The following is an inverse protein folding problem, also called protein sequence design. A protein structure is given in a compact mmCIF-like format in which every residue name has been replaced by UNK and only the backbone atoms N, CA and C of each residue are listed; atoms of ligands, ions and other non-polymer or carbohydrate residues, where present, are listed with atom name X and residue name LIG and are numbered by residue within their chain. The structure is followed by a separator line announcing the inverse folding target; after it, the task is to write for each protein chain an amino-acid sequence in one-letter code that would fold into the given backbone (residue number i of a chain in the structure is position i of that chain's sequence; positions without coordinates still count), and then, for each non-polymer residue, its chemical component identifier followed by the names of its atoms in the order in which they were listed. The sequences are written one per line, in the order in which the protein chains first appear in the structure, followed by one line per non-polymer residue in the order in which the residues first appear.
data_IF_048059911725
#
_entry.id   IF_048059911725
#
_cell.length_a   1.000
_cell.length_b   1.000
_cell.length_c   1.000
_cell.angle_alpha   90.00
_cell.angle_beta   90.00
_cell.angle_gamma   90.00
#
_symmetry.space_group_name_H-M   'P 1'
#
loop_
_entity.id
_entity.type
_entity.pdbx_description
1 polymer ?
#
# COMPACT_ATOMS: atom_id res chain seq x y z
N UNK A 1 -16.28 4.81 -33.86
CA UNK A 1 -15.87 5.51 -32.33
C UNK A 1 -16.30 4.46 -31.50
N UNK A 2 -16.02 3.21 -31.36
CA UNK A 2 -16.46 2.07 -30.62
C UNK A 2 -15.24 1.01 -29.63
N UNK A 3 -13.86 1.71 -30.07
CA UNK A 3 -12.92 0.89 -29.56
C UNK A 3 -12.09 1.69 -28.96
N UNK A 4 -12.48 2.07 -27.80
CA UNK A 4 -11.22 2.51 -26.58
C UNK A 4 -12.23 2.87 -25.55
N UNK A 5 -12.91 1.91 -25.22
CA UNK A 5 -13.74 2.51 -23.68
C UNK A 5 -13.07 0.97 -22.79
N UNK A 6 -12.13 -0.01 -23.22
CA UNK A 6 -11.71 -1.32 -22.83
C UNK A 6 -10.18 -1.01 -22.04
N UNK A 7 -9.97 0.42 -21.59
CA UNK A 7 -8.51 0.94 -21.62
C UNK A 7 -8.69 1.88 -20.15
N UNK A 8 -9.41 1.59 -19.57
CA UNK A 8 -9.33 1.68 -18.34
C UNK A 8 -9.19 1.37 -16.93
N UNK A 9 -8.93 0.15 -17.67
CA UNK A 9 -8.82 -1.50 -16.63
C UNK A 9 -7.18 -2.19 -17.06
N UNK A 10 -6.24 -1.67 -16.22
CA UNK A 10 -4.90 -2.52 -16.16
C UNK A 10 -5.05 -4.14 -16.23
N UNK A 11 -4.35 -4.45 -16.37
CA UNK A 11 -4.14 -5.87 -16.57
C UNK A 11 -3.30 -6.24 -15.34
N UNK A 12 -3.67 -6.68 -14.22
CA UNK A 12 -2.86 -6.85 -13.24
C UNK A 12 -2.23 -8.00 -13.22
N UNK A 13 -0.97 -8.12 -13.82
CA UNK A 13 -0.23 -8.77 -13.27
C UNK A 13 0.20 -9.11 -11.89
N UNK A 14 0.78 -10.18 -11.04
CA UNK A 14 1.53 -10.34 -9.76
C UNK A 14 2.94 -9.40 -9.62
N UNK A 15 3.71 -9.57 -11.31
CA UNK A 15 4.82 -8.51 -10.73
C UNK A 15 4.37 -7.43 -10.83
N UNK A 16 3.25 -6.42 -11.09
CA UNK A 16 2.80 -5.08 -10.88
C UNK A 16 2.37 -5.08 -9.40
N UNK A 17 1.83 -6.12 -8.24
CA UNK A 17 1.40 -5.99 -7.17
C UNK A 17 2.86 -5.87 -6.36
N UNK A 18 3.59 -6.56 -6.57
CA UNK A 18 4.97 -6.91 -6.20
C UNK A 18 6.04 -5.71 -5.77
N UNK A 19 6.17 -4.75 -7.26
CA UNK A 19 6.91 -3.84 -7.41
C UNK A 19 6.87 -2.90 -6.56
N UNK A 20 5.95 -2.46 -6.25
CA UNK A 20 5.79 -1.14 -5.41
C UNK A 20 6.19 -1.25 -3.74
N UNK A 21 5.84 -2.25 -3.05
CA UNK A 21 6.58 -2.66 -1.60
C UNK A 21 7.83 -3.07 -1.88
N UNK A 22 8.69 -3.32 -2.75
CA UNK A 22 10.12 -3.69 -3.31
C UNK A 22 10.64 -2.23 -3.08
N UNK A 23 10.27 -1.83 -4.02
CA UNK A 23 10.41 -0.51 -4.40
C UNK A 23 10.79 0.08 -3.10
N UNK A 24 9.41 0.83 -1.88
CA UNK A 24 9.40 0.72 -1.14
C UNK A 24 10.37 0.46 0.09
N UNK A 25 10.89 -0.69 0.05
CA UNK A 25 11.85 -1.76 0.76
C UNK A 25 13.09 -1.42 0.46
N UNK A 26 13.38 -0.80 -0.28
CA UNK A 26 14.78 -0.16 -0.40
C UNK A 26 15.03 1.03 -0.17
N UNK A 27 13.72 2.06 0.61
CA UNK A 27 13.52 3.40 1.25
C UNK A 27 14.43 3.00 2.34
N UNK A 28 14.08 1.92 3.15
CA UNK A 28 14.92 1.39 4.59
C UNK A 28 16.24 1.73 4.78
N UNK A 29 16.85 1.87 3.62
CA UNK A 29 18.09 2.66 3.65
C UNK A 29 18.54 3.71 4.73
N UNK A 30 17.58 4.90 4.48
CA UNK A 30 17.34 5.92 5.59
C UNK A 30 17.42 5.64 7.16
N UNK A 31 16.98 4.50 7.34
CA UNK A 31 17.30 4.14 8.69
C UNK A 31 19.03 3.81 9.26
N UNK A 32 19.39 3.64 8.43
CA UNK A 32 21.35 3.42 8.40
C UNK A 32 21.80 4.84 9.11
N UNK A 33 21.47 6.26 8.66
CA UNK A 33 21.53 7.28 8.88
C UNK A 33 21.37 7.50 10.55
N UNK A 34 21.66 7.76 11.52
CA UNK A 34 21.41 8.00 12.82
C UNK A 34 20.13 9.45 13.04
N UNK A 35 20.16 10.32 12.35
CA UNK A 35 18.93 10.83 12.17
C UNK A 35 17.38 10.55 11.24
N UNK A 36 17.48 9.46 11.27
CA UNK A 36 16.36 8.71 10.67
C UNK A 36 15.90 7.26 12.19
N UNK A 37 16.58 7.35 12.75
CA UNK A 37 16.83 6.26 13.76
C UNK A 37 15.49 6.77 14.90
N UNK A 38 14.53 6.04 15.16
CA UNK A 38 13.55 5.89 15.53
C UNK A 38 13.59 4.85 16.69
N UNK A 39 12.55 5.23 18.03
CA UNK A 39 12.76 3.92 18.95
C UNK A 39 11.89 2.73 18.33
N UNK A 40 12.90 1.20 18.18
CA UNK A 40 11.95 0.43 17.41
C UNK A 40 9.82 0.19 18.27
N UNK A 41 9.98 0.15 19.72
CA UNK A 41 8.67 0.39 19.85
C UNK A 41 7.85 1.38 19.35
N UNK A 42 8.38 2.84 18.89
CA UNK A 42 7.29 3.41 17.79
C UNK A 42 7.46 2.53 16.65
N UNK A 43 8.32 2.78 16.37
CA UNK A 43 8.47 1.71 14.60
C UNK A 43 7.51 0.66 14.38
N UNK A 44 7.20 -0.14 15.93
CA UNK A 44 6.54 -1.39 15.50
C UNK A 44 5.14 -0.80 16.19
N UNK A 45 4.66 0.36 16.62
CA UNK A 45 3.30 0.60 16.73
C UNK A 45 2.85 1.39 15.11
N UNK A 46 3.52 2.19 14.87
CA UNK A 46 3.68 2.97 13.63
C UNK A 46 3.56 1.80 12.36
N UNK A 47 4.24 0.41 12.17
CA UNK A 47 3.95 -0.12 11.21
C UNK A 47 2.47 -1.06 11.14
N UNK A 48 2.44 -1.39 12.80
CA UNK A 48 0.98 -1.60 13.25
C UNK A 48 -0.37 -1.42 12.56
N UNK A 49 -0.58 0.22 13.18
CA UNK A 49 -1.45 0.98 13.05
C UNK A 49 -1.87 1.39 11.06
N UNK A 50 -0.59 1.37 10.81
CA UNK A 50 -0.47 1.81 9.01
C UNK A 50 -0.70 0.01 8.03
N UNK A 51 -0.86 -1.09 9.21
CA UNK A 51 -1.09 -2.27 8.37
C UNK A 51 -2.09 -2.60 9.08
N UNK A 52 -2.66 -1.96 10.14
CA UNK A 52 -4.31 -1.92 10.69
C UNK A 52 -5.39 -0.91 10.12
N UNK A 53 -5.28 -0.03 10.76
CA UNK A 53 -6.12 1.14 10.81
C UNK A 53 -6.07 1.41 9.11
N UNK A 54 -5.36 1.97 8.45
CA UNK A 54 -5.03 2.48 7.32
C UNK A 54 -5.10 1.47 5.88
N UNK A 55 -5.13 -0.02 6.01
CA UNK A 55 -4.47 -1.17 4.96
C UNK A 55 -6.87 -1.39 5.10
N UNK A 56 -7.68 -1.02 6.08
CA UNK A 56 -8.93 -1.55 6.45
C UNK A 56 -9.79 -0.79 5.40
N UNK A 57 -9.87 0.63 5.29
CA UNK A 57 -10.67 1.56 3.97
C UNK A 57 -10.05 0.62 2.62
N UNK A 58 -8.67 0.49 2.01
CA UNK A 58 -8.04 0.16 1.05
C UNK A 58 -8.34 -0.89 0.12
N UNK A 59 -8.96 -2.37 1.66
CA UNK A 59 -9.65 -3.38 1.75
C UNK A 59 -10.81 -3.46 1.35
N UNK A 60 -11.41 -2.56 1.81
CA UNK A 60 -12.74 -2.61 1.78
C UNK A 60 -13.46 -1.97 0.18
N UNK A 61 -12.75 -1.19 0.03
CA UNK A 61 -12.05 -0.51 -2.12
C UNK A 61 -12.27 -1.24 -3.14
N UNK A 62 -11.19 -2.45 -2.48
CA UNK A 62 -10.54 -2.87 -3.59
C UNK A 62 -11.48 -4.20 -4.12
N UNK A 63 -12.08 -3.88 -4.96
CA UNK A 63 -12.18 -5.15 -5.53
C UNK A 63 -11.84 -5.51 -6.96
N UNK A 64 -11.00 -7.06 -6.88
CA UNK A 64 -10.78 -7.59 -8.46
C UNK A 64 -12.07 -8.03 -9.05
N UNK A 65 -11.90 -7.29 -10.22
CA UNK A 65 -13.20 -7.95 -10.93
C UNK A 65 -12.65 -8.49 -12.69
N UNK A 66 -12.96 -9.91 -12.30
CA UNK A 66 -13.11 -11.00 -13.38
C UNK A 66 -13.66 -9.84 -15.09
N UNK A 67 -12.76 -9.72 -16.06
CA UNK A 67 -12.98 -9.21 -17.22
C UNK A 67 -12.57 -10.09 -18.32
N UNK A 68 -13.46 -11.84 -18.77
CA UNK A 68 -13.36 -12.59 -19.36
C UNK A 68 -11.63 -13.62 -18.68
N UNK A 69 -10.79 -13.39 -19.66
CA UNK A 69 -9.27 -13.70 -19.72
C UNK A 69 -8.40 -13.07 -18.88
N UNK A 70 -9.04 -11.93 -18.31
CA UNK A 70 -8.00 -11.26 -17.67
C UNK A 70 -8.37 -10.55 -16.20
N UNK A 71 -7.47 -10.54 -15.38
CA UNK A 71 -7.83 -10.31 -14.06
C UNK A 71 -7.63 -8.74 -13.74
N UNK A 72 -8.62 -7.85 -13.47
CA UNK A 72 -8.21 -6.11 -14.12
C UNK A 72 -8.80 -5.72 -12.98
N UNK A 73 -7.97 -4.90 -12.15
CA UNK A 73 -7.91 -4.24 -11.01
C UNK A 73 -9.16 -2.76 -11.01
N UNK A 74 -9.61 -2.73 -10.92
CA UNK A 74 -10.95 -1.48 -10.70
C UNK A 74 -9.92 -0.64 -9.60
N UNK A 75 -9.59 0.81 -10.22
CA UNK A 75 -8.92 1.71 -9.70
C UNK A 75 -9.63 2.05 -8.36
N UNK A 76 -8.66 2.07 -7.31
CA UNK A 76 -9.36 1.79 -6.54
C UNK A 76 -9.09 3.51 -5.85
N UNK A 77 -9.97 4.48 -5.75
CA UNK A 77 -10.01 5.66 -5.16
C UNK A 77 -9.25 6.38 -3.88
N UNK A 78 -9.82 4.76 -3.21
CA UNK A 78 -9.06 4.85 -1.20
C UNK A 78 -7.77 5.78 -1.22
N UNK A 79 -6.58 4.90 -2.65
CA UNK A 79 -5.51 4.98 -2.32
C UNK A 79 -5.15 7.02 -2.49
N UNK A 80 -6.20 7.77 -3.49
CA UNK A 80 -6.01 8.92 -2.92
C UNK A 80 -6.75 9.56 -1.76
N UNK A 81 -7.83 8.81 -1.12
CA UNK A 81 -7.99 9.28 -0.22
C UNK A 81 -6.97 9.42 1.39
N UNK A 82 -6.38 7.94 1.15
CA UNK A 82 -5.51 7.72 2.23
C UNK A 82 -4.18 8.38 2.25
N UNK A 83 -3.65 8.68 1.13
CA UNK A 83 -2.62 9.54 0.42
C UNK A 83 -2.92 11.18 1.77
N UNK A 84 -4.52 11.50 1.05
CA UNK A 84 -4.22 12.73 1.50
C UNK A 84 -4.73 13.19 2.84
N UNK A 85 -5.31 11.89 3.56
CA UNK A 85 -5.32 11.55 5.23
C UNK A 85 -4.04 11.37 5.91
N UNK A 86 -3.03 10.81 4.86
CA UNK A 86 -1.65 10.72 6.24
C UNK A 86 -0.91 11.72 5.83
N UNK A 87 -0.84 13.16 4.41
CA UNK A 87 -0.77 14.38 4.78
C UNK A 87 -0.63 15.04 5.68
N UNK A 88 -2.42 14.94 5.44
CA UNK A 88 -3.13 15.72 6.90
C UNK A 88 -2.64 15.42 7.92
N UNK A 89 -2.49 14.26 8.18
CA UNK A 89 -1.69 13.91 10.18
C UNK A 89 -0.51 14.06 9.77
N UNK A 90 0.47 14.53 9.03
CA UNK A 90 1.93 14.90 9.02
C UNK A 90 1.61 16.11 9.24
N UNK A 91 0.83 17.05 8.44
CA UNK A 91 0.62 18.27 8.98
C UNK A 91 0.59 18.64 10.46
N UNK A 92 -0.52 17.72 10.75
CA UNK A 92 -1.14 18.44 12.40
C UNK A 92 -0.14 17.19 13.38
N UNK A 93 0.33 16.07 13.04
CA UNK A 93 1.17 15.95 14.03
C UNK A 93 3.08 16.27 14.33
N UNK A 94 3.30 17.23 12.63
CA UNK A 94 4.06 18.19 13.15
C UNK A 94 4.29 19.11 14.45
N UNK A 95 3.41 20.02 14.13
CA UNK A 95 3.09 20.82 15.55
C UNK A 95 2.74 20.63 16.45
N UNK A 96 2.32 19.12 16.56
CA UNK A 96 2.43 18.41 18.34
C UNK A 96 3.96 17.65 18.33
N UNK A 97 4.31 17.18 17.65
CA UNK A 97 5.87 16.60 17.75
C UNK A 97 7.06 17.35 17.49
N UNK A 98 6.81 18.98 16.96
CA UNK A 98 8.40 19.52 16.51
C UNK A 98 8.84 19.88 18.34
N UNK A 99 8.27 19.82 19.45
CA UNK A 99 8.91 19.48 20.63
C UNK A 99 9.48 18.78 20.98
N UNK A 100 9.47 16.97 20.51
CA UNK A 100 10.02 16.01 21.14
C UNK A 100 10.78 15.48 19.94
N UNK A 101 10.34 15.16 18.47
CA UNK A 101 10.99 14.65 17.50
C UNK A 101 11.70 15.42 16.20
N UNK A 102 12.63 15.02 15.46
CA UNK A 102 13.00 15.97 14.73
C UNK A 102 11.81 15.60 13.57
N UNK A 103 12.37 16.31 12.17
CA UNK A 103 11.93 16.39 11.23
C UNK A 103 12.15 14.92 10.41
N UNK A 104 13.42 14.77 10.48
CA UNK A 104 13.51 13.49 10.05
C UNK A 104 13.05 12.01 10.64
N UNK A 105 13.18 12.29 12.38
CA UNK A 105 12.50 11.42 12.88
C UNK A 105 10.85 10.88 12.33
N UNK A 106 10.30 12.16 12.43
CA UNK A 106 8.74 11.97 11.94
C UNK A 106 8.98 11.73 10.44
N UNK A 107 9.43 12.17 9.55
CA UNK A 107 9.59 11.38 8.40
C UNK A 107 9.83 9.43 8.29
N UNK A 108 10.64 9.45 8.89
CA UNK A 108 10.92 7.41 9.14
C UNK A 108 9.68 6.43 9.69
N UNK A 109 8.84 7.88 11.17
CA UNK A 109 7.92 7.05 11.32
C UNK A 109 6.44 7.03 10.56
N UNK A 110 6.48 8.32 9.51
CA UNK A 110 5.59 7.95 8.69
C UNK A 110 5.73 7.05 7.45
N UNK A 111 7.14 7.12 7.03
CA UNK A 111 7.20 5.71 5.73
C UNK A 111 6.98 4.86 6.35
N UNK A 112 7.58 4.06 7.86
CA UNK A 112 7.27 2.38 8.36
C UNK A 112 5.55 2.72 8.29
N UNK A 113 5.00 3.57 8.62
CA UNK A 113 2.87 3.61 9.08
C UNK A 113 3.01 3.51 7.24
N UNK A 114 3.23 4.13 6.21
CA UNK A 114 2.88 4.10 4.98
C UNK A 114 3.28 2.49 4.16
N UNK A 115 4.14 2.17 4.68
CA UNK A 115 4.83 0.58 4.29
C UNK A 115 3.77 -0.41 5.14
N UNK A 116 4.08 -0.39 6.23
CA UNK A 116 2.68 -1.09 6.91
C UNK A 116 1.45 -1.53 6.00
N UNK A 117 1.21 -0.13 5.65
CA UNK A 117 -0.56 0.16 4.79
C UNK A 117 -0.29 -0.63 3.34
N UNK A 118 1.25 -0.63 2.91
CA UNK A 118 1.03 -0.99 0.99
C UNK A 118 1.54 -2.24 1.16
N UNK A 119 1.84 -2.68 2.11
CA UNK A 119 2.74 -4.29 2.38
C UNK A 119 1.52 -4.80 2.70
N UNK A 120 0.76 -4.66 3.57
CA UNK A 120 -0.63 -5.54 3.87
C UNK A 120 -1.99 -5.14 2.52
N UNK A 121 -1.75 -4.28 2.18
CA UNK A 121 -2.91 -4.10 0.89
C UNK A 121 -2.37 -4.80 -0.54
N UNK A 122 -0.98 -4.77 -0.79
CA UNK A 122 -0.32 -5.64 -1.99
C UNK A 122 -0.80 -7.09 -1.56
N UNK A 123 0.07 -7.88 0.01
CA UNK A 123 0.04 -8.96 -0.06
C UNK A 123 -1.99 -9.53 -0.12
N UNK A 124 -2.83 -8.59 0.29
CA UNK A 124 -4.20 -8.96 0.29
C UNK A 124 -4.43 -9.22 -1.50
N UNK A 125 -3.81 -8.31 -2.13
CA UNK A 125 -4.24 -8.31 -3.73
C UNK A 125 -3.91 -9.54 -4.20
N UNK A 126 -2.31 -9.77 -4.26
CA UNK A 126 -1.66 -10.99 -4.27
C UNK A 126 -2.57 -12.44 -3.73
N UNK A 127 -2.83 -12.43 -2.26
CA UNK A 127 -3.59 -13.28 -2.10
C UNK A 127 -4.98 -13.71 -2.86
N UNK A 128 -5.55 -12.80 -3.06
CA UNK A 128 -7.12 -12.48 -4.40
C UNK A 128 -6.47 -12.72 -5.73
N UNK A 129 -5.46 -12.62 -5.89
CA UNK A 129 -5.57 -12.82 -7.60
C UNK A 129 -4.17 -14.42 -7.57
N UNK A 130 -4.06 -14.75 -6.67
CA UNK A 130 -3.67 -16.36 -6.90
C UNK A 130 -4.79 -17.38 -6.40
N UNK A 131 -5.96 -16.82 -5.73
CA UNK A 131 -6.77 -17.48 -5.36
C UNK A 131 -7.47 -17.52 -7.03
N UNK A 132 -8.00 -16.20 -7.63
CA UNK A 132 -8.63 -16.01 -9.01
C UNK A 132 -7.86 -17.22 -10.09
N UNK A 133 -7.20 -16.91 -9.55
CA UNK A 133 -5.83 -17.94 -10.67
C UNK A 133 -5.76 -19.54 -10.28
N UNK A 134 -5.85 -19.67 -9.39
CA UNK A 134 -5.85 -20.89 -9.04
C UNK A 134 -7.30 -21.82 -9.03
N UNK A 135 -8.21 -20.84 -9.50
CA UNK A 135 -9.78 -21.29 -9.72
C UNK A 135 -9.77 -21.84 -11.51
N UNK A 136 -8.44 -21.64 -12.06
CA UNK A 136 -8.51 -22.05 -13.38
C UNK A 136 -7.79 -23.00 -13.67
N UNK A 137 -7.17 -23.65 -13.16
CA UNK A 137 -6.10 -25.46 -13.09
C UNK A 137 -6.94 -26.49 -12.54
N UNK A 138 -7.22 -27.45 -12.90
CA UNK A 138 -7.77 -27.59 -14.45
C UNK A 138 -9.29 -28.83 -14.49
N UNK A 139 -10.34 -28.10 -15.15
CA UNK A 139 -11.40 -28.84 -15.67
C UNK A 139 -11.14 -28.72 -17.18
N UNK A 140 -9.78 -30.12 -17.76
CA UNK A 140 -9.67 -30.28 -19.49
C UNK A 140 -9.50 -32.09 -19.43
N UNK A 141 -10.20 -32.45 -19.46
CA UNK A 141 -10.13 -34.15 -20.08
C UNK A 141 -11.24 -34.71 -20.32
#
# INVERSE_FOLDING_TARGET
MIWRVREGRSAVTARKIIIPPLGMATGFCMFFSPQFRVPLLWAAIAFLIGAVLLAWPLLATSRLERDGDAIMMRRSSAFFGVVIALAAIRYFARDYFDSILTIQQTAGLFFILAFGMILRWRLKMLSQYRILTAQRAPAQS
#
